data_IF_205787485662
#
_entry.id   IF_205787485662
#
_cell.length_a   1.000
_cell.length_b   1.000
_cell.length_c   1.000
_cell.angle_alpha   90.00
_cell.angle_beta   90.00
_cell.angle_gamma   90.00
#
_symmetry.space_group_name_H-M   'P 1'
#
loop_
_entity.id
_entity.type
_entity.pdbx_description
1 polymer ?
#
# COMPACT_ATOMS: atom_id res chain seq x y z
N UNK A 1 24.05 -7.55 27.45
CA UNK A 1 23.64 -6.78 26.25
C UNK A 1 23.06 -7.87 25.38
N UNK A 2 21.45 -8.13 25.30
CA UNK A 2 20.90 -8.53 24.14
C UNK A 2 20.79 -8.16 22.97
N UNK A 3 21.93 -8.67 21.95
CA UNK A 3 21.97 -8.61 20.74
C UNK A 3 20.14 -8.60 20.15
N UNK A 4 20.61 -7.17 19.46
CA UNK A 4 19.37 -6.92 18.83
C UNK A 4 19.71 -7.41 17.13
N UNK A 5 18.87 -9.13 17.42
CA UNK A 5 19.34 -9.62 16.02
C UNK A 5 17.96 -8.95 14.92
N UNK A 6 18.60 -8.44 13.83
CA UNK A 6 17.58 -8.10 13.05
C UNK A 6 17.45 -8.46 12.13
N UNK A 7 16.83 -9.55 11.07
CA UNK A 7 16.28 -9.80 9.92
C UNK A 7 16.63 -9.54 8.62
N UNK A 8 17.26 -8.83 8.22
CA UNK A 8 17.40 -7.51 7.53
C UNK A 8 16.94 -8.45 5.97
N UNK A 9 17.24 -9.80 5.77
CA UNK A 9 16.57 -10.38 4.92
C UNK A 9 15.34 -10.37 5.01
N UNK A 10 14.56 -10.76 5.89
CA UNK A 10 13.22 -10.76 5.88
C UNK A 10 12.56 -9.38 6.11
N UNK A 11 13.47 -8.55 6.24
CA UNK A 11 12.49 -7.00 6.12
C UNK A 11 12.61 -6.23 4.67
N UNK A 12 13.75 -6.93 3.93
CA UNK A 12 13.48 -6.51 2.17
C UNK A 12 12.93 -7.32 1.47
N UNK A 13 12.72 -8.77 2.05
CA UNK A 13 11.36 -9.67 1.50
C UNK A 13 10.50 -8.99 1.50
N UNK A 14 10.06 -8.08 3.25
CA UNK A 14 8.60 -7.98 3.32
C UNK A 14 8.32 -6.81 2.45
N UNK A 15 9.16 -5.85 2.41
CA UNK A 15 9.35 -4.63 0.98
C UNK A 15 8.74 -4.92 0.09
N UNK A 16 9.14 -6.17 -0.43
CA UNK A 16 8.94 -6.59 -1.75
C UNK A 16 7.00 -7.30 -2.13
N UNK A 17 6.89 -7.59 -0.89
CA UNK A 17 5.47 -8.56 -0.79
C UNK A 17 4.53 -7.25 -0.59
N UNK A 18 4.81 -5.59 0.49
CA UNK A 18 4.04 -5.10 0.51
C UNK A 18 3.73 -4.68 -0.88
N UNK A 19 5.05 -4.24 -1.54
CA UNK A 19 5.05 -3.41 -2.90
C UNK A 19 4.16 -4.50 -3.71
N UNK A 20 4.03 -5.44 -3.98
CA UNK A 20 3.56 -6.30 -4.78
C UNK A 20 1.85 -6.26 -4.19
N UNK A 21 1.36 -6.51 -2.91
CA UNK A 21 -0.28 -6.17 -2.34
C UNK A 21 -0.75 -4.86 -3.09
N UNK A 22 0.17 -3.68 -2.70
CA UNK A 22 -0.07 -2.39 -3.17
C UNK A 22 -0.17 -2.60 -4.50
N UNK A 23 0.23 -2.91 -5.31
CA UNK A 23 0.16 -3.47 -6.86
C UNK A 23 -1.37 -3.86 -7.26
N UNK A 24 -1.35 -5.38 -6.22
CA UNK A 24 -2.42 -6.08 -6.33
C UNK A 24 -3.60 -4.75 -6.01
N UNK A 25 -3.55 -4.36 -4.99
CA UNK A 25 -4.55 -3.83 -4.24
C UNK A 25 -4.76 -2.74 -5.44
N UNK A 26 -4.13 -1.51 -6.11
CA UNK A 26 -4.37 -1.39 -6.94
C UNK A 26 -5.23 -1.78 -8.29
N UNK A 27 -5.23 -2.85 -8.19
CA UNK A 27 -5.69 -3.37 -9.51
C UNK A 27 -7.07 -3.76 -8.93
N UNK A 28 -7.21 -4.40 -8.25
CA UNK A 28 -8.50 -4.56 -7.61
C UNK A 28 -9.61 -3.63 -7.35
N UNK A 29 -8.82 -2.42 -6.88
CA UNK A 29 -10.23 -1.14 -7.15
C UNK A 29 -9.80 -0.35 -8.24
N UNK A 30 -9.10 -0.42 -9.13
CA UNK A 30 -9.51 -0.36 -10.98
C UNK A 30 -11.00 -1.51 -11.36
N UNK A 31 -10.90 -1.96 -10.74
CA UNK A 31 -11.55 -3.37 -11.17
C UNK A 31 -12.80 -3.28 -10.84
N UNK A 32 -12.83 -2.78 -9.28
CA UNK A 32 -14.14 -2.60 -8.49
C UNK A 32 -14.77 -1.21 -9.25
N UNK A 33 -14.03 -0.14 -9.74
CA UNK A 33 -14.57 0.87 -10.17
C UNK A 33 -15.12 0.47 -11.78
N UNK A 34 -14.58 -0.28 -12.57
CA UNK A 34 -14.95 -0.99 -13.32
C UNK A 34 -16.38 -1.52 -12.99
N UNK A 35 -16.49 -2.56 -12.55
CA UNK A 35 -17.50 -3.27 -11.76
C UNK A 35 -19.09 -2.22 -11.49
N UNK A 36 -18.59 -1.04 -10.72
CA UNK A 36 -19.79 -0.52 -10.50
C UNK A 36 -19.90 0.91 -11.89
N UNK A 37 -19.04 1.15 -12.43
CA UNK A 37 -19.56 1.32 -14.21
C UNK A 37 -20.89 0.94 -14.63
N UNK A 38 -20.43 -0.67 -14.95
CA UNK A 38 -21.36 -1.60 -15.33
C UNK A 38 -22.60 -1.38 -14.71
N UNK A 39 -22.88 -1.04 -13.74
CA UNK A 39 -23.87 -1.38 -13.05
C UNK A 39 -24.58 -0.07 -12.70
N UNK A 40 -24.25 1.24 -13.55
CA UNK A 40 -24.39 2.37 -13.69
C UNK A 40 -26.11 2.67 -15.12
N UNK A 41 -25.68 1.45 -15.41
CA UNK A 41 -26.78 1.36 -16.67
C UNK A 41 -28.20 0.61 -15.49
N UNK A 42 -28.09 -0.17 -14.76
CA UNK A 42 -28.87 -0.73 -13.82
C UNK A 42 -29.64 0.36 -13.17
N UNK A 43 -29.28 1.25 -12.62
CA UNK A 43 -29.61 2.45 -11.89
C UNK A 43 -30.44 3.46 -12.62
N UNK A 44 -30.55 3.25 -14.13
CA UNK A 44 -30.51 4.80 -14.85
C UNK A 44 -32.50 4.98 -14.77
N UNK A 45 -32.92 6.08 -13.96
CA UNK A 45 -33.88 6.78 -13.46
C UNK A 45 -33.93 7.68 -11.91
N UNK A 46 -33.87 6.79 -11.29
CA UNK A 46 -33.78 6.81 -9.96
C UNK A 46 -32.61 7.22 -9.30
N UNK A 47 -31.69 6.29 -9.39
CA UNK A 47 -30.74 6.08 -9.27
C UNK A 47 -29.60 6.30 -9.15
N UNK A 48 -29.49 7.31 -10.20
CA UNK A 48 -28.60 8.47 -10.19
C UNK A 48 -27.94 9.34 -9.78
N UNK A 49 -28.34 10.32 -8.47
CA UNK A 49 -27.57 10.61 -7.09
C UNK A 49 -27.01 8.97 -6.51
N UNK A 50 -27.82 8.09 -6.11
CA UNK A 50 -26.86 7.45 -5.24
C UNK A 50 -26.19 6.62 -6.05
N UNK A 51 -25.84 6.35 -7.26
CA UNK A 51 -25.00 6.54 -8.11
C UNK A 51 -23.57 7.29 -7.89
N UNK A 52 -24.12 8.64 -8.16
CA UNK A 52 -22.94 9.49 -8.13
C UNK A 52 -22.58 9.38 -6.10
N UNK A 53 -23.01 8.95 -5.63
CA UNK A 53 -22.66 9.06 -4.38
C UNK A 53 -21.89 8.01 -4.01
N UNK A 54 -22.30 6.28 -4.46
CA UNK A 54 -21.31 5.75 -4.41
C UNK A 54 -20.50 5.72 -5.30
N UNK A 55 -19.94 5.74 -6.46
CA UNK A 55 -18.87 6.16 -7.07
C UNK A 55 -17.75 7.29 -6.20
N UNK A 56 -18.54 8.62 -5.79
CA UNK A 56 -17.65 9.41 -5.04
C UNK A 56 -16.83 8.71 -4.36
N UNK A 57 -18.06 8.22 -3.57
CA UNK A 57 -17.21 7.38 -2.12
C UNK A 57 -16.46 6.10 -2.52
N UNK A 58 -16.58 5.98 -3.57
CA UNK A 58 -15.78 4.61 -4.14
C UNK A 58 -14.25 5.20 -4.39
N UNK A 59 -14.05 6.30 -4.88
CA UNK A 59 -13.13 6.94 -5.58
C UNK A 59 -12.24 7.58 -4.35
N UNK A 60 -12.82 8.49 -3.12
CA UNK A 60 -12.35 9.06 -2.43
C UNK A 60 -11.20 8.02 -1.56
N UNK A 61 -12.42 6.62 -1.33
CA UNK A 61 -12.06 5.37 0.13
C UNK A 61 -10.35 4.90 -0.94
N UNK A 62 -10.93 4.56 -1.89
CA UNK A 62 -9.68 4.33 -2.55
C UNK A 62 -8.39 5.03 -3.32
N UNK A 63 -8.60 6.04 -3.40
CA UNK A 63 -7.44 7.10 -3.28
C UNK A 63 -6.95 7.47 -1.98
N UNK A 64 -7.60 7.44 -0.67
CA UNK A 64 -7.06 7.26 0.34
C UNK A 64 -6.40 5.69 1.18
N UNK A 65 -6.94 4.33 0.21
CA UNK A 65 -6.48 3.26 0.63
C UNK A 65 -4.80 3.43 0.08
N UNK A 66 -4.78 3.76 -1.54
CA UNK A 66 -3.43 3.56 -2.44
C UNK A 66 -2.78 4.35 -1.62
N UNK A 67 -3.07 5.70 -0.90
CA UNK A 67 -2.12 7.00 -0.49
C UNK A 67 -1.43 6.29 0.83
N UNK A 68 -2.13 5.54 1.85
CA UNK A 68 -1.74 5.16 2.65
C UNK A 68 -0.83 3.48 2.76
N UNK A 69 -1.07 2.90 1.58
CA UNK A 69 -0.14 1.96 1.10
C UNK A 69 1.27 2.20 0.67
N UNK A 70 1.12 3.89 -0.38
CA UNK A 70 2.44 4.05 -0.79
C UNK A 70 2.66 4.39 0.72
N UNK A 71 2.71 4.95 1.54
CA UNK A 71 3.04 5.87 2.51
C UNK A 71 3.71 4.61 3.22
N UNK A 72 2.98 3.05 3.92
CA UNK A 72 3.66 2.24 4.48
C UNK A 72 4.62 1.69 3.91
N UNK A 73 4.64 1.41 2.97
CA UNK A 73 5.89 0.68 1.38
C UNK A 73 7.11 1.79 1.99
N UNK A 74 7.01 3.09 2.14
CA UNK A 74 7.73 4.23 2.02
C UNK A 74 8.59 4.25 3.36
N UNK A 75 7.86 4.11 4.59
CA UNK A 75 8.32 4.17 6.11
C UNK A 75 9.04 3.03 6.24
N UNK A 76 8.32 1.72 5.66
CA UNK A 76 9.57 0.51 5.60
C UNK A 76 10.27 0.38 4.91
N UNK A 77 10.05 1.05 3.62
CA UNK A 77 11.55 1.34 2.68
C UNK A 77 12.84 2.04 3.63
N UNK A 78 12.47 3.09 3.77
CA UNK A 78 13.10 4.25 4.77
C UNK A 78 13.71 3.16 5.91
N UNK A 79 12.93 2.78 6.87
CA UNK A 79 13.58 2.41 8.19
C UNK A 79 14.77 1.00 7.68
N UNK A 80 14.41 0.29 6.78
CA UNK A 80 15.50 -0.77 6.23
C UNK A 80 16.92 -0.32 5.86
N UNK A 81 16.37 0.60 5.40
CA UNK A 81 18.01 1.75 4.65
C UNK A 81 18.32 2.12 6.13
N UNK A 82 18.27 2.26 7.28
CA UNK A 82 18.45 3.48 8.26
C UNK A 82 19.12 1.95 9.03
N UNK A 83 18.34 1.16 9.23
CA UNK A 83 19.45 -0.11 9.81
C UNK A 83 19.99 -1.15 9.20
N UNK A 84 20.35 -1.04 7.91
CA UNK A 84 21.00 -1.55 6.77
C UNK A 84 22.48 -0.55 7.20
N UNK A 85 22.17 0.78 7.34
CA UNK A 85 23.32 1.95 7.67
C UNK A 85 24.33 1.68 9.04
N UNK A 86 23.09 1.72 9.75
CA UNK A 86 23.48 1.78 11.26
C UNK A 86 24.13 0.54 11.61
N UNK A 87 24.21 -0.65 10.81
CA UNK A 87 25.04 -2.18 11.32
C UNK A 87 26.00 -2.08 10.45
N UNK A 88 25.85 -1.26 9.26
CA UNK A 88 27.29 -0.83 8.30
C UNK A 88 28.28 0.05 9.54
N UNK A 89 27.94 1.10 10.03
CA UNK A 89 28.47 1.73 10.49
C UNK A 89 29.28 0.51 12.01
N UNK A 90 28.25 0.20 12.61
CA UNK A 90 28.62 -0.54 14.03
C UNK A 90 29.78 -1.80 13.80
N UNK A 91 29.61 -2.19 12.55
CA UNK A 91 30.44 -3.27 12.04
C UNK A 91 31.57 -3.10 11.60
N UNK A 92 31.84 -1.52 10.84
CA UNK A 92 33.25 -0.66 10.63
C UNK A 92 33.72 -0.21 11.93
N UNK A 93 33.12 -0.23 12.87
CA UNK A 93 33.77 0.58 14.35
C UNK A 93 34.37 -1.19 14.96
N UNK A 94 34.03 -2.20 14.82
CA UNK A 94 34.41 -3.64 15.66
C UNK A 94 35.23 -4.32 14.65
N UNK A 95 35.56 -3.58 13.23
CA UNK A 95 36.33 -4.99 12.47
C UNK A 95 38.04 -3.88 12.16
#
# INVERSE_FOLDING_TARGET
>A
MTEQVWNFAGIEGGVGEIQGAVSTTHGLLDEGKGSLAALASVWGGSGSEAYQAVQTRWDNTSNELNTALQNLAHTISEASSTMAQTEAGVTGMFA
#
